data_IF_683857568660
#
_entry.id   IF_683857568660
#
_cell.length_a   1.000
_cell.length_b   1.000
_cell.length_c   1.000
_cell.angle_alpha   90.00
_cell.angle_beta   90.00
_cell.angle_gamma   90.00
#
_symmetry.space_group_name_H-M   'P 1'
#
loop_
_entity.id
_entity.type
_entity.pdbx_description
1 polymer ?
#
# COMPACT_ATOMS: atom_id res chain seq x y z
N UNK A 1 -27.46 66.36 -44.50
CA UNK A 1 -26.83 65.79 -45.78
C UNK A 1 -26.01 64.55 -45.07
N UNK A 2 -26.52 63.41 -45.35
CA UNK A 2 -26.24 62.11 -44.26
C UNK A 2 -24.63 62.00 -43.46
N UNK A 3 -24.98 61.87 -42.29
CA UNK A 3 -23.35 61.30 -41.40
C UNK A 3 -23.51 59.26 -41.55
N UNK A 4 -22.64 59.14 -41.95
CA UNK A 4 -21.85 57.43 -41.62
C UNK A 4 -21.95 57.26 -40.16
N UNK A 5 -22.71 56.16 -39.65
CA UNK A 5 -22.39 55.80 -38.88
C UNK A 5 -21.27 54.73 -38.39
N UNK A 6 -20.61 55.14 -37.32
CA UNK A 6 -19.43 54.60 -36.55
C UNK A 6 -20.21 53.10 -35.89
N UNK A 7 -19.34 52.08 -36.30
CA UNK A 7 -19.69 50.28 -36.46
C UNK A 7 -18.76 50.02 -35.45
N UNK A 8 -18.92 50.41 -34.05
CA UNK A 8 -18.04 49.70 -32.73
C UNK A 8 -17.40 48.43 -33.10
N UNK A 9 -16.99 47.42 -33.24
CA UNK A 9 -16.22 46.18 -33.30
C UNK A 9 -16.18 46.21 -31.70
N UNK A 10 -16.72 45.43 -31.10
CA UNK A 10 -17.14 44.49 -29.85
C UNK A 10 -16.14 43.42 -30.22
N UNK A 11 -14.42 43.54 -30.17
CA UNK A 11 -13.91 42.40 -29.69
C UNK A 11 -14.23 42.06 -28.52
N UNK A 12 -15.09 40.66 -28.48
CA UNK A 12 -15.38 39.66 -27.56
C UNK A 12 -14.03 38.81 -27.08
N UNK A 13 -13.15 39.37 -26.05
CA UNK A 13 -12.08 38.66 -25.65
C UNK A 13 -12.73 36.92 -24.97
N UNK A 14 -12.34 35.86 -25.42
CA UNK A 14 -13.05 34.72 -24.64
C UNK A 14 -11.50 34.75 -23.92
N UNK A 15 -11.58 34.76 -22.47
CA UNK A 15 -10.50 34.55 -22.03
C UNK A 15 -11.26 32.86 -21.90
N UNK A 16 -10.59 32.09 -22.53
CA UNK A 16 -10.74 30.81 -22.00
C UNK A 16 -9.58 30.53 -20.82
N UNK A 17 -9.66 30.57 -19.78
CA UNK A 17 -9.02 30.05 -18.63
C UNK A 17 -8.87 28.23 -19.05
N UNK A 18 -8.48 28.02 -18.77
CA UNK A 18 -7.88 26.46 -19.29
C UNK A 18 -7.93 25.81 -17.76
N UNK A 19 -8.91 25.48 -17.25
CA UNK A 19 -8.47 24.81 -16.11
C UNK A 19 -7.66 23.33 -15.71
N UNK A 20 -6.06 23.67 -15.77
CA UNK A 20 -5.24 22.35 -15.79
C UNK A 20 -5.78 21.69 -14.59
N UNK A 21 -6.49 20.74 -14.34
CA UNK A 21 -7.19 19.91 -13.72
C UNK A 21 -5.28 18.73 -13.30
N UNK A 22 -4.48 19.42 -12.37
CA UNK A 22 -3.23 18.66 -12.05
C UNK A 22 -3.85 16.92 -11.27
N UNK A 23 -4.61 16.33 -11.80
CA UNK A 23 -4.98 15.06 -11.57
C UNK A 23 -3.38 15.03 -10.87
N UNK A 24 -3.28 14.69 -9.19
CA UNK A 24 -2.59 14.08 -8.52
C UNK A 24 -2.86 12.52 -8.48
N UNK A 25 -2.08 11.95 -9.57
CA UNK A 25 -1.96 10.77 -9.37
C UNK A 25 -1.96 9.90 -7.93
N UNK A 26 -3.22 9.44 -7.14
CA UNK A 26 -3.17 8.70 -5.94
C UNK A 26 -1.96 7.37 -6.36
N UNK A 27 -0.52 7.72 -5.95
CA UNK A 27 0.35 6.47 -6.29
C UNK A 27 -0.60 5.51 -5.47
N UNK A 28 -0.74 4.07 -6.25
CA UNK A 28 -0.75 3.01 -4.95
C UNK A 28 0.30 2.74 -3.90
N UNK A 29 0.13 2.54 -2.73
CA UNK A 29 1.14 1.84 -1.79
C UNK A 29 2.03 0.81 -2.84
N UNK A 30 3.06 1.01 -2.50
CA UNK A 30 3.85 0.08 -2.87
C UNK A 30 4.36 -0.76 -1.82
N UNK A 31 3.65 -2.14 -1.81
CA UNK A 31 4.52 -3.18 -0.63
C UNK A 31 5.34 -3.93 -0.93
N UNK A 32 6.41 -4.55 -0.03
CA UNK A 32 7.46 -5.55 -0.10
C UNK A 32 7.46 -6.53 0.70
N UNK A 33 8.05 -7.36 1.20
CA UNK A 33 8.10 -8.35 2.48
C UNK A 33 9.07 -8.67 2.51
N UNK A 34 10.12 -8.92 3.68
CA UNK A 34 11.27 -9.75 4.03
C UNK A 34 11.38 -10.88 3.86
N UNK A 35 12.25 -10.70 3.00
CA UNK A 35 12.56 -12.48 2.46
C UNK A 35 13.20 -13.19 3.52
N UNK A 36 13.55 -14.54 3.05
CA UNK A 36 13.90 -15.75 3.97
C UNK A 36 14.48 -15.76 5.63
N UNK A 37 15.10 -14.34 5.82
CA UNK A 37 15.76 -14.42 6.98
C UNK A 37 15.46 -13.35 7.41
N UNK A 38 14.73 -13.21 8.83
CA UNK A 38 15.12 -11.41 9.53
C UNK A 38 15.88 -10.64 9.20
N UNK A 39 15.74 -9.56 9.11
CA UNK A 39 16.17 -7.82 8.63
C UNK A 39 16.04 -7.25 9.69
N UNK A 40 17.22 -6.60 9.86
CA UNK A 40 17.55 -5.30 10.60
C UNK A 40 16.90 -3.87 10.32
N UNK A 41 16.29 -3.31 11.08
CA UNK A 41 16.04 -1.95 10.56
C UNK A 41 16.95 -0.91 11.37
N UNK A 42 17.19 0.25 10.44
CA UNK A 42 18.10 1.25 10.82
C UNK A 42 17.54 2.76 10.95
N UNK A 43 18.16 3.76 11.73
CA UNK A 43 17.32 4.99 11.62
C UNK A 43 17.76 5.69 10.06
N UNK A 44 18.87 5.56 9.29
CA UNK A 44 19.76 6.39 8.28
C UNK A 44 19.86 5.32 7.13
N UNK A 45 20.25 5.35 6.00
CA UNK A 45 20.77 3.94 4.79
C UNK A 45 21.88 4.02 5.01
N UNK A 46 22.49 3.51 5.95
CA UNK A 46 24.18 3.36 6.46
C UNK A 46 23.88 1.52 7.10
N UNK A 47 25.12 0.79 7.01
CA UNK A 47 25.14 -0.28 7.70
C UNK A 47 25.84 0.39 9.76
N UNK A 48 26.28 1.78 9.03
CA UNK A 48 27.01 2.67 9.88
C UNK A 48 25.68 3.23 11.10
N UNK A 49 24.52 3.18 10.14
CA UNK A 49 23.70 3.99 10.90
C UNK A 49 22.91 2.99 12.37
N UNK A 50 22.22 4.07 13.22
CA UNK A 50 22.05 3.26 14.43
C UNK A 50 21.25 2.14 14.09
N UNK A 51 21.08 1.01 14.51
CA UNK A 51 19.98 -0.17 14.55
C UNK A 51 18.54 0.29 15.48
N UNK A 52 17.27 0.21 14.87
CA UNK A 52 16.06 0.03 15.78
C UNK A 52 15.79 -1.02 16.18
N UNK A 53 15.46 -1.35 15.04
CA UNK A 53 14.74 -2.75 15.54
C UNK A 53 14.60 -3.84 14.52
N UNK A 54 14.48 -5.16 15.27
CA UNK A 54 14.36 -6.69 14.06
C UNK A 54 12.93 -6.73 13.62
N UNK A 55 13.04 -7.22 12.13
CA UNK A 55 11.64 -7.48 11.30
C UNK A 55 11.67 -9.29 10.93
N UNK A 56 10.92 -10.05 11.32
CA UNK A 56 10.98 -11.34 10.85
C UNK A 56 10.75 -11.91 9.40
N UNK A 57 11.33 -12.81 8.68
CA UNK A 57 10.73 -13.14 7.59
C UNK A 57 9.09 -13.17 7.24
N UNK A 58 9.03 -12.53 5.86
CA UNK A 58 7.47 -12.47 5.72
C UNK A 58 6.73 -11.17 6.19
N UNK A 59 7.34 -10.40 6.76
CA UNK A 59 6.77 -9.44 7.72
C UNK A 59 6.80 -8.06 6.31
N UNK A 60 5.23 -7.83 6.19
CA UNK A 60 5.15 -6.90 5.13
C UNK A 60 5.84 -5.30 5.35
N UNK A 61 6.70 -4.65 4.80
CA UNK A 61 6.84 -3.25 5.25
C UNK A 61 6.03 -2.18 3.65
N UNK A 62 5.65 -1.13 3.79
CA UNK A 62 5.28 0.00 3.33
C UNK A 62 6.57 0.69 2.28
N UNK A 63 7.03 1.10 1.03
CA UNK A 63 8.06 1.37 0.93
C UNK A 63 7.56 2.65 0.31
N UNK A 64 8.23 3.57 1.29
CA UNK A 64 8.17 5.13 1.09
C UNK A 64 9.42 5.85 0.31
N UNK A 65 10.66 5.56 0.20
CA UNK A 65 11.43 6.42 -0.74
C UNK A 65 12.85 5.19 -0.97
N UNK A 66 12.57 4.92 -2.04
CA UNK A 66 14.03 4.25 -2.82
C UNK A 66 14.98 5.11 -3.16
N UNK A 67 16.32 4.75 -2.09
CA UNK A 67 17.80 4.76 -2.26
C UNK A 67 18.96 3.80 -2.67
N UNK A 68 19.40 4.34 -3.49
CA UNK A 68 20.61 3.60 -4.10
C UNK A 68 21.20 1.71 -2.80
N UNK A 69 20.16 0.68 -3.20
CA UNK A 69 20.32 -0.52 -2.16
C UNK A 69 19.30 -0.49 -0.92
N UNK A 70 18.82 1.00 -0.42
CA UNK A 70 18.44 0.96 0.94
C UNK A 70 16.76 1.46 0.26
N UNK A 71 15.87 1.14 1.09
CA UNK A 71 14.33 1.51 1.36
C UNK A 71 13.82 2.24 2.25
N UNK A 72 13.30 3.33 2.57
CA UNK A 72 12.39 4.17 3.83
C UNK A 72 11.66 3.17 3.55
N UNK A 73 11.22 2.62 4.67
CA UNK A 73 10.04 1.74 5.01
C UNK A 73 8.67 2.25 6.02
N UNK A 74 7.18 2.21 5.62
CA UNK A 74 7.03 1.90 7.30
C UNK A 74 6.35 0.82 7.56
N UNK A 75 6.40 0.60 8.79
CA UNK A 75 5.74 -0.45 9.03
C UNK A 75 4.55 -0.76 9.59
N UNK A 76 3.49 -1.82 10.27
CA UNK A 76 1.62 -1.69 10.35
C UNK A 76 1.62 -0.32 12.05
N UNK A 77 2.97 -0.53 12.68
CA UNK A 77 2.75 0.66 13.84
C UNK A 77 2.72 1.99 12.84
N UNK A 78 2.97 2.63 11.87
CA UNK A 78 3.24 3.67 11.57
C UNK A 78 4.78 4.31 11.31
N UNK A 79 5.53 3.30 12.17
CA UNK A 79 6.83 3.50 12.09
C UNK A 79 8.03 3.48 11.02
N UNK A 80 8.92 4.69 10.84
CA UNK A 80 9.66 4.78 9.52
C UNK A 80 10.94 4.21 9.77
N UNK A 81 11.41 3.35 9.05
CA UNK A 81 13.06 3.37 9.52
C UNK A 81 13.43 2.78 7.85
N UNK A 82 14.88 2.28 7.71
CA UNK A 82 15.83 2.07 6.85
C UNK A 82 15.78 0.41 6.76
N UNK A 83 15.87 -0.41 5.04
CA UNK A 83 16.07 -1.67 5.65
C UNK A 83 17.19 -1.82 4.61
N UNK A 84 18.17 -2.43 3.84
CA UNK A 84 18.62 -2.77 2.92
C UNK A 84 18.05 -3.62 1.76
N UNK A 85 17.92 -3.14 0.32
CA UNK A 85 16.92 -3.69 -0.58
C UNK A 85 17.04 -5.60 -0.77
N UNK A 86 18.07 -5.84 -0.25
CA UNK A 86 18.75 -7.17 -0.48
C UNK A 86 18.34 -8.13 0.55
N UNK A 87 17.19 -7.59 1.51
CA UNK A 87 16.57 -8.07 2.42
C UNK A 87 15.02 -8.07 2.00
N UNK A 88 14.58 -7.57 1.18
CA UNK A 88 13.46 -7.62 0.43
C UNK A 88 12.99 -8.59 -0.61
N UNK A 89 12.06 -8.82 -0.38
CA UNK A 89 11.28 -9.50 -2.00
C UNK A 89 10.08 -8.97 -2.69
N UNK A 90 9.49 -9.51 -3.56
CA UNK A 90 8.51 -8.96 -4.08
C UNK A 90 7.52 -9.64 -4.07
N UNK A 91 7.52 -11.06 -2.80
CA UNK A 91 6.21 -11.93 -2.73
C UNK A 91 5.45 -10.81 -1.52
N UNK A 92 4.38 -11.01 -1.75
CA UNK A 92 3.20 -10.39 -0.88
C UNK A 92 3.19 -10.65 0.08
N UNK A 93 3.27 -10.71 1.62
CA UNK A 93 2.31 -10.73 2.76
C UNK A 93 1.68 -10.36 3.01
N UNK A 94 0.83 -10.01 3.86
CA UNK A 94 -0.42 -9.02 4.94
C UNK A 94 -0.37 -9.62 6.52
N UNK A 95 -0.09 -8.62 7.16
CA UNK A 95 -0.31 -9.02 8.80
C UNK A 95 -1.58 -8.61 9.15
N UNK A 96 -2.21 -9.20 10.29
CA UNK A 96 -3.69 -9.09 10.66
C UNK A 96 -3.19 -7.98 11.57
N UNK A 97 -4.30 -6.66 11.30
CA UNK A 97 -4.04 -5.63 12.39
C UNK A 97 -5.13 -6.19 13.94
N UNK A 98 -6.68 -6.61 13.20
CA UNK A 98 -7.30 -6.72 13.84
C UNK A 98 -7.41 -7.76 15.30
N UNK A 99 -7.82 -7.80 16.41
CA UNK A 99 -7.32 -8.61 17.18
C UNK A 99 -7.42 -10.49 16.65
N UNK A 100 -8.95 -10.37 15.96
CA UNK A 100 -9.02 -11.94 15.49
C UNK A 100 -9.27 -11.54 14.48
N UNK A 101 -9.15 -12.02 12.91
CA UNK A 101 -10.09 -11.61 11.98
C UNK A 101 -10.22 -13.98 11.30
N UNK A 102 -12.11 -13.44 10.44
CA UNK A 102 -11.99 -14.35 10.23
C UNK A 102 -11.91 -15.13 8.71
N UNK A 103 -10.99 -15.63 8.40
CA UNK A 103 -10.95 -16.42 7.15
C UNK A 103 -12.09 -17.50 6.75
N UNK A 104 -12.68 -16.90 5.54
CA UNK A 104 -14.23 -17.51 5.26
C UNK A 104 -14.00 -18.18 3.56
N UNK A 105 -14.83 -19.49 3.62
CA UNK A 105 -14.25 -19.95 1.92
C UNK A 105 -14.49 -19.06 0.94
N UNK A 106 -15.45 -18.21 0.89
CA UNK A 106 -15.76 -17.52 -0.09
C UNK A 106 -15.90 -15.91 0.63
N UNK A 107 -16.16 -14.78 -0.36
CA UNK A 107 -15.87 -13.41 -0.34
C UNK A 107 -17.18 -13.11 0.05
N UNK A 108 -17.65 -13.43 1.63
CA UNK A 108 -19.53 -12.73 1.90
C UNK A 108 -18.94 -13.61 3.57
N UNK A 109 -19.82 -12.29 4.19
CA UNK A 109 -19.70 -12.65 5.83
C UNK A 109 -20.50 -13.77 6.54
N UNK A 110 -21.65 -14.46 5.33
CA UNK A 110 -22.18 -15.43 5.55
C UNK A 110 -21.67 -16.78 5.36
N UNK A 111 -20.54 -16.62 4.78
CA UNK A 111 -19.42 -18.05 4.04
C UNK A 111 -19.05 -18.86 5.59
N UNK A 112 -18.87 -20.16 5.34
CA UNK A 112 -18.34 -20.85 5.90
C UNK A 112 -17.23 -20.32 6.69
N UNK A 113 -16.96 -20.34 7.81
CA UNK A 113 -15.30 -20.29 8.39
C UNK A 113 -14.52 -20.93 8.24
N UNK A 114 -13.26 -20.81 7.78
CA UNK A 114 -12.21 -21.88 6.99
C UNK A 114 -11.20 -21.62 8.77
N UNK A 115 -10.51 -20.50 9.10
CA UNK A 115 -9.62 -20.59 10.98
C UNK A 115 -9.88 -19.02 10.80
N UNK A 116 -9.59 -19.24 12.16
CA UNK A 116 -8.98 -18.06 12.27
C UNK A 116 -7.70 -17.14 12.87
N UNK A 117 -7.50 -16.14 12.42
CA UNK A 117 -6.07 -15.51 12.79
C UNK A 117 -6.04 -14.25 13.72
N UNK A 118 -5.19 -14.65 15.02
CA UNK A 118 -4.93 -13.51 15.38
C UNK A 118 -4.02 -12.46 15.04
N UNK A 119 -4.20 -11.37 15.97
CA UNK A 119 -3.49 -10.27 15.58
C UNK A 119 -1.58 -10.49 15.34
N UNK A 120 -1.29 -9.65 14.38
CA UNK A 120 -0.31 -9.77 13.69
C UNK A 120 0.60 -11.40 13.06
N UNK A 121 -0.69 -12.33 12.84
CA UNK A 121 -0.32 -13.35 12.33
C UNK A 121 0.41 -13.08 10.70
N UNK A 122 0.78 -13.30 9.92
CA UNK A 122 1.06 -13.01 8.73
C UNK A 122 0.75 -14.06 7.98
N UNK A 123 0.13 -13.81 6.63
CA UNK A 123 -0.60 -14.50 5.66
C UNK A 123 -0.32 -13.97 4.17
N UNK A 124 0.00 -15.00 3.37
CA UNK A 124 0.31 -14.37 1.97
C UNK A 124 -0.50 -14.44 1.37
N UNK A 125 -0.34 -12.60 0.39
CA UNK A 125 -1.53 -12.62 -0.51
C UNK A 125 -1.79 -13.33 -1.55
N UNK A 126 -2.54 -14.29 -1.99
CA UNK A 126 -3.08 -15.02 -2.70
C UNK A 126 -3.71 -13.91 -4.06
N UNK A 127 -4.32 -13.61 -4.01
CA UNK A 127 -5.32 -12.29 -4.98
C UNK A 127 -5.75 -11.15 -4.44
N UNK A 128 -5.91 -10.13 -4.80
CA UNK A 128 -6.77 -9.28 -4.57
C UNK A 128 -7.78 -8.95 -4.93
N UNK A 129 -8.86 -9.01 -4.36
CA UNK A 129 -10.64 -9.25 -4.68
C UNK A 129 -10.87 -7.76 -5.33
N UNK A 130 -12.08 -7.56 -4.70
CA UNK A 130 -13.30 -6.24 -5.28
C UNK A 130 -12.20 -4.92 -4.47
N UNK A 131 -11.67 -5.28 -3.05
CA UNK A 131 -10.96 -3.92 -2.45
C UNK A 131 -12.06 -4.48 -1.39
N UNK A 132 -12.91 -5.21 -0.93
CA UNK A 132 -13.67 -5.11 0.58
C UNK A 132 -13.07 -6.52 0.78
N UNK A 133 -12.75 -7.69 0.19
CA UNK A 133 -12.04 -9.07 0.62
C UNK A 133 -10.44 -9.16 -0.25
N UNK A 134 -9.78 -10.08 0.56
CA UNK A 134 -8.75 -10.73 -0.47
C UNK A 134 -8.42 -11.84 0.06
N UNK A 135 -7.96 -12.72 -0.63
CA UNK A 135 -7.93 -13.85 -0.99
C UNK A 135 -5.93 -14.21 -0.03
N UNK A 136 -6.39 -14.85 1.29
CA UNK A 136 -5.13 -15.42 0.88
C UNK A 136 -4.58 -16.44 1.84
N UNK A 137 -3.29 -17.05 1.56
CA UNK A 137 -3.19 -18.42 2.40
C UNK A 137 -2.03 -18.34 3.47
N UNK A 138 -2.50 -19.34 4.60
CA UNK A 138 -2.05 -19.33 5.77
C UNK A 138 -0.38 -20.28 5.34
N UNK A 139 0.53 -20.30 6.06
CA UNK A 139 1.49 -21.30 5.98
C UNK A 139 1.54 -22.87 5.96
N UNK A 140 0.43 -22.99 6.68
CA UNK A 140 -0.18 -24.67 6.73
C UNK A 140 -0.87 -24.99 5.62
N UNK A 141 -1.01 -24.00 4.50
CA UNK A 141 -1.93 -24.23 3.44
C UNK A 141 -2.91 -23.80 3.00
N UNK A 142 -3.62 -23.43 4.46
CA UNK A 142 -4.84 -23.30 4.20
C UNK A 142 -5.01 -21.94 3.87
N UNK A 143 -6.40 -21.64 2.91
CA UNK A 143 -6.38 -20.57 2.27
C UNK A 143 -7.76 -19.84 2.31
N UNK A 144 -8.45 -19.00 2.07
CA UNK A 144 -9.41 -18.44 2.38
C UNK A 144 -9.94 -16.65 2.03
N UNK A 145 -10.87 -16.18 2.61
CA UNK A 145 -10.89 -14.75 2.29
C UNK A 145 -11.40 -14.14 3.79
N UNK A 146 -10.57 -13.17 3.89
CA UNK A 146 -10.76 -12.18 4.70
C UNK A 146 -11.35 -10.56 4.59
N UNK A 147 -11.42 -10.02 5.21
CA UNK A 147 -11.65 -8.69 5.11
C UNK A 147 -10.47 -7.41 4.72
N UNK A 148 -10.59 -6.69 4.33
CA UNK A 148 -8.84 -5.73 3.69
C UNK A 148 -9.21 -5.31 5.05
N UNK A 149 -10.39 -4.77 5.53
CA UNK A 149 -9.81 -3.82 6.89
C UNK A 149 -9.34 -4.62 8.65
N UNK A 150 -9.30 -5.60 7.89
CA UNK A 150 -8.71 -6.39 9.15
C UNK A 150 -7.09 -6.82 9.06
N UNK A 151 -6.34 -6.27 7.92
CA UNK A 151 -5.27 -6.43 6.89
C UNK A 151 -4.53 -5.21 7.03
N UNK A 152 -3.00 -5.00 7.00
CA UNK A 152 -1.91 -4.35 6.82
C UNK A 152 -1.26 -4.77 5.50
N UNK A 153 -0.84 -4.58 4.72
CA UNK A 153 0.17 -4.49 3.41
C UNK A 153 -0.43 -5.02 1.91
N UNK A 154 -1.48 -3.92 2.14
CA UNK A 154 -2.91 -4.24 0.68
C UNK A 154 -2.09 -2.70 -0.36
#
# INVERSE_FOLDING_TARGET
MASPTNAVKRVARLCLCGMLCLAAAAQAAEFRSVGEHAAVLFDGPSLKAKKTHVVGSGYPVEIIVTLEGWYKVRDVSGGLAWIEGKNLTERRTLIVKARLADVRQTASDSAPLVFQAEQNVLLDLAELGDGLWVRVTHRDGQSGYLRTTQVWGL
#
